data_IF_198329399117
#
_entry.id   IF_198329399117
#
_cell.length_a   1.000
_cell.length_b   1.000
_cell.length_c   1.000
_cell.angle_alpha   90.00
_cell.angle_beta   90.00
_cell.angle_gamma   90.00
#
_symmetry.space_group_name_H-M   'P 1'
#
loop_
_entity.id
_entity.type
_entity.pdbx_description
1 polymer ?
#
# COMPACT_ATOMS: atom_id res chain seq x y z
N UNK A 1 -25.32 -37.32 -18.79
CA UNK A 1 -24.03 -36.64 -18.30
C UNK A 1 -23.24 -36.55 -18.84
N UNK A 2 -23.17 -35.01 -19.14
CA UNK A 2 -21.72 -34.84 -20.11
C UNK A 2 -20.88 -33.74 -18.97
N UNK A 3 -20.16 -34.47 -18.57
CA UNK A 3 -19.40 -33.30 -17.65
C UNK A 3 -18.64 -32.06 -18.63
N UNK A 4 -18.76 -30.87 -18.45
CA UNK A 4 -17.87 -29.98 -19.12
C UNK A 4 -16.47 -29.68 -18.49
N UNK A 5 -16.20 -30.45 -18.93
CA UNK A 5 -14.11 -30.40 -17.52
C UNK A 5 -13.99 -28.75 -18.49
N UNK A 6 -13.80 -27.97 -17.77
CA UNK A 6 -13.82 -26.63 -17.73
C UNK A 6 -11.98 -26.57 -17.43
N UNK A 7 -11.40 -26.11 -18.50
CA UNK A 7 -9.81 -26.39 -18.38
C UNK A 7 -9.28 -25.11 -18.35
N UNK A 8 -8.79 -25.21 -16.46
CA UNK A 8 -8.04 -24.51 -15.46
C UNK A 8 -6.84 -23.77 -16.02
N UNK A 9 -6.21 -24.13 -17.64
CA UNK A 9 -5.18 -23.77 -17.93
C UNK A 9 -5.34 -22.08 -18.33
N UNK A 10 -6.47 -21.87 -18.29
CA UNK A 10 -7.34 -20.23 -19.34
C UNK A 10 -7.10 -19.19 -18.14
N UNK A 11 -7.09 -19.64 -16.33
CA UNK A 11 -6.82 -18.86 -15.59
C UNK A 11 -5.90 -17.81 -15.50
N UNK A 12 -4.97 -18.48 -16.07
CA UNK A 12 -3.40 -17.72 -15.67
C UNK A 12 -3.38 -16.62 -17.13
N UNK A 13 -3.82 -16.96 -18.13
CA UNK A 13 -3.75 -15.98 -19.17
C UNK A 13 -4.57 -14.54 -18.30
N UNK A 14 -5.68 -14.67 -17.56
CA UNK A 14 -6.48 -13.47 -17.56
C UNK A 14 -5.93 -12.66 -16.57
N UNK A 15 -5.15 -12.91 -15.46
CA UNK A 15 -4.96 -12.49 -14.54
C UNK A 15 -3.18 -12.08 -15.16
N UNK A 16 -2.65 -11.86 -16.06
CA UNK A 16 -1.33 -11.71 -16.76
C UNK A 16 -1.82 -10.06 -16.82
N UNK A 17 -1.27 -9.34 -16.21
CA UNK A 17 -1.02 -8.16 -16.51
C UNK A 17 0.34 -7.96 -17.77
N UNK A 18 -0.67 -7.91 -18.81
CA UNK A 18 0.04 -7.66 -20.19
C UNK A 18 0.79 -6.01 -19.20
N UNK A 19 2.78 -6.39 -19.82
CA UNK A 19 3.57 -5.20 -19.92
C UNK A 19 2.64 -4.24 -21.20
N UNK A 20 2.02 -2.69 -20.23
CA UNK A 20 2.09 -1.96 -21.13
C UNK A 20 2.91 -1.98 -22.00
N UNK A 21 3.24 -2.33 -23.44
CA UNK A 21 3.63 -2.23 -24.42
C UNK A 21 3.42 -0.76 -24.63
N UNK A 22 4.03 0.83 -23.71
CA UNK A 22 3.97 1.95 -24.00
C UNK A 22 3.73 2.50 -25.53
N UNK A 23 2.51 2.27 -25.52
CA UNK A 23 1.89 2.45 -26.87
C UNK A 23 1.84 4.37 -27.12
N UNK A 24 2.85 5.08 -26.44
CA UNK A 24 3.18 6.19 -27.23
C UNK A 24 3.63 6.84 -28.60
N UNK A 25 2.58 6.38 -29.67
CA UNK A 25 2.44 6.60 -30.85
C UNK A 25 3.10 7.89 -30.91
N UNK A 26 4.07 8.47 -32.42
CA UNK A 26 4.47 9.28 -32.56
C UNK A 26 4.35 10.85 -31.84
N UNK A 27 2.59 10.73 -32.35
CA UNK A 27 2.18 11.61 -31.96
C UNK A 27 1.75 12.26 -30.06
N UNK A 28 2.45 11.50 -29.38
CA UNK A 28 2.44 11.78 -27.87
C UNK A 28 3.93 12.00 -27.14
N UNK A 29 4.28 12.61 -27.59
CA UNK A 29 5.78 13.03 -26.55
C UNK A 29 5.80 13.04 -25.52
N UNK A 30 6.88 12.31 -24.74
CA UNK A 30 7.39 12.07 -23.41
C UNK A 30 7.07 13.35 -22.57
N UNK A 31 7.84 14.59 -23.17
CA UNK A 31 8.33 15.59 -23.39
C UNK A 31 6.97 16.33 -22.66
N UNK A 32 5.76 15.85 -23.21
CA UNK A 32 4.37 16.93 -23.44
C UNK A 32 3.70 15.70 -22.07
N UNK A 33 4.06 14.99 -21.69
CA UNK A 33 3.38 14.36 -20.04
C UNK A 33 3.36 14.60 -18.93
N UNK A 34 2.36 15.31 -18.06
CA UNK A 34 2.60 15.77 -16.85
C UNK A 34 3.01 14.61 -15.62
N UNK A 35 3.83 14.73 -15.16
CA UNK A 35 4.05 13.81 -14.00
C UNK A 35 5.06 12.32 -14.44
N UNK A 36 5.59 11.68 -13.10
CA UNK A 36 6.67 10.29 -14.14
C UNK A 36 5.85 9.67 -14.87
N UNK A 37 5.97 9.62 -15.92
CA UNK A 37 5.30 8.19 -16.54
C UNK A 37 5.64 6.34 -15.99
N UNK A 38 6.82 6.68 -15.41
CA UNK A 38 6.97 5.55 -14.66
C UNK A 38 6.47 5.60 -12.92
N UNK A 39 5.91 6.11 -12.45
CA UNK A 39 4.99 6.22 -11.54
C UNK A 39 3.60 5.40 -11.53
N UNK A 40 3.14 4.34 -10.73
CA UNK A 40 2.25 3.61 -10.49
C UNK A 40 0.74 4.73 -10.53
N UNK A 41 -0.56 4.00 -11.15
CA UNK A 41 -1.10 4.43 -10.42
C UNK A 41 -1.83 4.66 -9.70
N UNK A 42 -2.03 5.86 -8.92
CA UNK A 42 -2.32 5.98 -7.53
C UNK A 42 -4.14 6.41 -7.54
N UNK A 43 -4.63 5.36 -6.87
CA UNK A 43 -6.11 5.66 -6.62
C UNK A 43 -6.30 6.57 -4.90
N UNK A 44 -7.04 7.80 -5.01
CA UNK A 44 -7.86 8.82 -3.65
C UNK A 44 -7.47 7.94 -2.58
N UNK A 45 -7.93 6.75 -2.51
CA UNK A 45 -7.78 5.36 -1.36
C UNK A 45 -6.67 5.38 -0.56
N UNK A 46 -5.29 5.65 -1.36
CA UNK A 46 -4.12 5.43 -1.15
C UNK A 46 -3.50 6.96 -0.83
N UNK A 47 -4.32 8.06 -1.38
CA UNK A 47 -3.37 8.82 -0.47
C UNK A 47 -3.79 9.42 0.88
N UNK A 48 -5.66 8.54 1.16
CA UNK A 48 -5.77 9.18 2.55
C UNK A 48 -5.22 7.93 3.06
N UNK A 49 -4.96 6.82 3.05
CA UNK A 49 -3.96 5.41 3.23
C UNK A 49 -2.88 6.46 3.97
N UNK A 50 -1.92 7.07 2.86
CA UNK A 50 -0.75 7.43 2.91
C UNK A 50 -0.77 8.82 4.39
N UNK A 51 -1.57 9.45 4.07
CA UNK A 51 -1.85 10.53 4.72
C UNK A 51 -1.97 10.33 6.04
N UNK A 52 -2.87 8.74 6.47
CA UNK A 52 -3.39 8.47 8.30
C UNK A 52 -2.12 8.01 8.46
N UNK A 53 -1.18 7.54 7.57
CA UNK A 53 0.29 6.87 8.01
C UNK A 53 1.23 7.72 8.44
N UNK A 54 0.94 9.41 7.74
CA UNK A 54 2.14 9.81 7.97
C UNK A 54 1.68 10.88 9.32
N UNK A 55 0.23 11.11 9.23
CA UNK A 55 -0.43 11.57 10.75
C UNK A 55 -0.37 10.79 11.67
N UNK A 56 -0.47 9.26 11.48
CA UNK A 56 0.15 8.48 12.99
C UNK A 56 1.48 8.36 13.05
N UNK A 57 2.19 8.46 12.22
CA UNK A 57 3.72 8.55 11.89
C UNK A 57 4.46 9.98 12.64
N UNK A 58 4.01 11.10 13.20
CA UNK A 58 3.96 12.42 13.14
C UNK A 58 3.56 12.21 14.86
N UNK A 59 2.39 11.67 14.77
CA UNK A 59 1.73 11.27 16.06
C UNK A 59 2.63 10.94 17.17
N UNK A 60 3.63 9.40 16.61
CA UNK A 60 4.13 8.91 17.51
C UNK A 60 6.10 9.38 17.88
N UNK A 61 6.09 9.86 16.71
CA UNK A 61 7.32 10.76 16.64
C UNK A 61 7.32 12.22 17.89
N UNK A 62 6.07 12.54 17.77
CA UNK A 62 6.20 13.61 18.59
C UNK A 62 5.86 12.81 20.36
N UNK A 63 5.31 12.09 20.76
CA UNK A 63 5.16 11.44 21.91
C UNK A 63 6.25 10.59 22.15
N UNK A 64 7.16 10.29 21.32
CA UNK A 64 8.00 8.93 21.88
C UNK A 64 8.76 9.40 23.13
N UNK A 65 8.50 8.46 24.30
CA UNK A 65 9.03 8.63 25.64
C UNK A 65 10.58 8.25 25.26
N UNK A 66 11.09 9.42 26.09
CA UNK A 66 12.50 8.91 26.16
C UNK A 66 13.35 8.28 27.87
N UNK A 67 12.21 7.66 27.88
CA UNK A 67 12.59 6.74 28.96
C UNK A 67 11.50 5.74 29.31
N UNK A 68 11.87 4.89 30.47
CA UNK A 68 10.59 3.92 30.67
C UNK A 68 9.51 4.27 31.37
N UNK A 69 10.18 5.29 32.40
CA UNK A 69 9.27 5.72 33.04
C UNK A 69 8.42 6.65 32.27
N UNK A 70 8.52 7.34 31.62
CA UNK A 70 7.57 8.42 30.74
C UNK A 70 6.60 7.47 29.83
N UNK A 71 7.27 6.63 29.22
CA UNK A 71 6.47 5.68 28.38
C UNK A 71 5.41 4.86 29.42
N UNK A 72 5.89 4.15 30.35
CA UNK A 72 5.00 3.88 31.31
C UNK A 72 3.62 4.65 32.09
N UNK A 73 4.20 5.93 31.97
CA UNK A 73 3.16 6.81 32.39
C UNK A 73 2.11 7.57 31.17
N UNK A 74 2.46 7.25 29.91
CA UNK A 74 2.16 7.81 28.73
C UNK A 74 1.20 6.33 28.14
N UNK A 75 -0.56 6.24 28.21
CA UNK A 75 -1.85 5.37 28.13
C UNK A 75 -1.33 5.43 26.55
N UNK A 76 -2.01 6.46 26.09
CA UNK A 76 -1.65 6.80 24.73
C UNK A 76 -0.60 6.21 23.90
N UNK A 77 0.70 6.37 23.98
CA UNK A 77 1.93 5.23 24.24
C UNK A 77 2.04 3.95 23.95
N UNK A 78 1.47 3.33 24.74
CA UNK A 78 1.16 2.29 25.42
C UNK A 78 0.02 1.32 24.45
N UNK A 79 -1.39 2.79 24.38
CA UNK A 79 -2.16 1.27 23.58
C UNK A 79 -1.59 1.94 22.11
N UNK A 80 -1.04 2.52 21.41
CA UNK A 80 -0.30 2.81 19.86
C UNK A 80 0.69 1.89 20.03
N UNK A 81 1.70 1.07 20.64
CA UNK A 81 2.39 0.32 20.41
C UNK A 81 1.79 -1.28 20.77
N UNK A 82 0.69 -1.49 21.63
CA UNK A 82 -0.05 -2.30 21.18
C UNK A 82 -0.60 -2.92 20.47
N UNK A 83 -1.35 -1.73 19.59
CA UNK A 83 -1.97 -1.72 18.29
C UNK A 83 -0.63 -2.26 17.10
N UNK A 84 0.05 -1.55 17.30
CA UNK A 84 1.23 -1.58 15.99
C UNK A 84 1.65 -3.16 16.20
N UNK A 85 1.90 -3.54 17.66
CA UNK A 85 2.20 -5.21 17.80
C UNK A 85 0.92 -5.72 17.10
N UNK A 86 -0.55 -5.38 17.54
CA UNK A 86 -1.27 -6.34 17.03
C UNK A 86 -1.59 -6.34 15.33
N UNK A 87 -1.05 -5.41 14.60
CA UNK A 87 -0.93 -4.99 12.84
C UNK A 87 -0.01 -6.27 12.71
N UNK A 88 1.37 -6.60 13.14
CA UNK A 88 2.45 -7.22 12.69
C UNK A 88 1.51 -8.88 12.64
N UNK A 89 1.14 -9.18 14.13
CA UNK A 89 0.54 -10.57 14.26
C UNK A 89 -0.60 -10.49 12.68
N UNK A 90 -1.29 -9.63 12.70
CA UNK A 90 -2.78 -9.70 11.70
C UNK A 90 -1.74 -9.72 10.20
N UNK A 91 -0.55 -9.88 10.27
CA UNK A 91 -0.20 -9.84 8.73
C UNK A 91 0.82 -10.24 8.32
N UNK A 92 0.78 -11.46 9.68
CA UNK A 92 1.50 -12.87 9.16
C UNK A 92 2.82 -12.73 8.87
N UNK A 93 3.93 -11.30 9.44
CA UNK A 93 4.98 -10.91 8.68
C UNK A 93 6.29 -11.84 9.95
#
# INVERSE_FOLDING_TARGET
TSSRHVDSSNMHTFYQRYPSEQRWTKDHQLEQVIGNPSQSVRTRQQLESDAKMCMFALTVSQTEPKNIKEAMADFAWIESMQEELHQFDRLDV
#
